data_IF_033452258736
#
_entry.id   IF_033452258736
#
_cell.length_a   1.000
_cell.length_b   1.000
_cell.length_c   1.000
_cell.angle_alpha   90.00
_cell.angle_beta   90.00
_cell.angle_gamma   90.00
#
_symmetry.space_group_name_H-M   'P 1'
#
loop_
_entity.id
_entity.type
_entity.pdbx_description
1 polymer ?
#
# COMPACT_ATOMS: atom_id res chain seq x y z
N UNK A 1 -1.18 10.95 -8.13
CA UNK A 1 -2.13 10.05 -7.69
C UNK A 1 -3.03 9.23 -8.87
N UNK A 2 -3.04 8.09 -8.70
CA UNK A 2 -3.94 7.15 -9.58
C UNK A 2 -4.97 5.97 -8.83
N UNK A 3 -6.14 5.89 -9.13
CA UNK A 3 -6.81 4.61 -8.50
C UNK A 3 -6.33 3.24 -8.76
N UNK A 4 -6.44 2.40 -7.79
CA UNK A 4 -5.76 1.04 -8.37
C UNK A 4 -6.79 0.37 -9.22
N UNK A 5 -6.42 -0.58 -10.05
CA UNK A 5 -6.99 -1.00 -11.21
C UNK A 5 -6.59 -2.47 -11.17
N UNK A 6 -6.76 -3.52 -12.10
CA UNK A 6 -6.25 -4.95 -11.83
C UNK A 6 -4.90 -4.95 -12.24
N UNK A 7 -3.89 -5.71 -11.85
CA UNK A 7 -2.85 -5.53 -11.44
C UNK A 7 -2.03 -5.85 -12.44
N UNK A 8 -2.19 -6.29 -13.69
CA UNK A 8 -1.51 -6.47 -14.69
C UNK A 8 -1.70 -4.62 -15.72
N UNK A 9 -2.74 -4.56 -15.82
CA UNK A 9 -3.01 -2.54 -16.01
C UNK A 9 -2.21 -1.94 -15.10
N UNK A 10 -1.96 -1.96 -13.78
CA UNK A 10 -1.12 -0.99 -12.96
C UNK A 10 -0.27 -1.17 -13.40
N UNK A 11 0.96 -2.10 -13.40
CA UNK A 11 2.00 -2.90 -13.98
C UNK A 11 2.46 -1.55 -15.12
N UNK A 12 1.21 -1.96 -16.41
CA UNK A 12 1.62 -1.17 -17.66
C UNK A 12 1.66 0.48 -17.57
N UNK A 13 0.48 0.69 -16.54
CA UNK A 13 0.05 2.15 -16.74
C UNK A 13 1.70 2.89 -15.57
N UNK A 14 1.64 2.47 -14.80
CA UNK A 14 3.49 2.63 -13.92
C UNK A 14 4.66 2.61 -15.02
N UNK A 15 4.51 1.78 -15.69
CA UNK A 15 5.78 1.26 -16.99
C UNK A 15 5.59 2.83 -17.74
N UNK A 16 4.72 2.63 -18.02
CA UNK A 16 4.74 4.00 -19.61
C UNK A 16 4.41 5.38 -18.71
N UNK A 17 3.45 5.41 -17.40
CA UNK A 17 4.24 6.57 -16.85
C UNK A 17 5.68 6.90 -16.39
N UNK A 18 6.70 5.80 -16.07
CA UNK A 18 8.26 5.99 -15.42
C UNK A 18 8.80 6.04 -17.05
N UNK A 19 8.34 5.81 -18.15
CA UNK A 19 9.11 6.03 -19.47
C UNK A 19 9.02 7.70 -20.16
N UNK A 20 7.78 7.84 -19.63
CA UNK A 20 7.58 9.01 -20.02
C UNK A 20 7.60 10.30 -19.03
N UNK A 21 8.31 9.87 -17.92
CA UNK A 21 9.28 10.82 -16.89
C UNK A 21 10.66 10.89 -17.56
N UNK A 22 11.10 9.90 -17.41
CA UNK A 22 12.19 9.72 -17.79
C UNK A 22 13.02 10.18 -19.34
N UNK A 23 11.96 10.71 -19.98
CA UNK A 23 12.33 11.24 -21.52
C UNK A 23 11.73 12.82 -20.81
N UNK A 24 10.95 13.28 -20.13
CA UNK A 24 11.03 14.59 -20.00
C UNK A 24 11.02 14.98 -18.60
N UNK A 25 12.16 14.37 -17.78
CA UNK A 25 12.22 15.22 -16.43
C UNK A 25 13.89 14.44 -16.44
N UNK A 26 14.72 15.88 -15.46
CA UNK A 26 15.90 15.27 -14.85
C UNK A 26 15.92 14.19 -13.57
N UNK A 27 14.80 14.65 -13.27
CA UNK A 27 14.21 13.73 -12.12
C UNK A 27 13.42 12.33 -11.61
N UNK A 28 13.24 11.83 -10.50
CA UNK A 28 12.19 10.86 -10.84
C UNK A 28 11.34 11.83 -9.87
N UNK A 29 9.97 11.09 -10.42
CA UNK A 29 8.70 11.75 -9.82
C UNK A 29 8.07 10.53 -9.15
N UNK A 30 7.94 10.59 -8.28
CA UNK A 30 7.07 8.97 -7.42
C UNK A 30 5.49 8.74 -7.77
N UNK A 31 5.01 7.74 -8.20
CA UNK A 31 3.99 7.11 -7.86
C UNK A 31 3.11 7.09 -6.98
N UNK A 32 1.98 7.66 -6.54
CA UNK A 32 0.91 7.04 -5.43
C UNK A 32 -0.48 6.56 -5.56
N UNK A 33 -0.98 5.90 -5.17
CA UNK A 33 -2.42 5.68 -4.96
C UNK A 33 -2.94 5.15 -3.61
N UNK A 34 -4.36 5.64 -3.80
CA UNK A 34 -5.46 5.10 -2.63
C UNK A 34 -5.55 3.66 -2.40
N UNK A 35 -5.88 3.06 -1.38
CA UNK A 35 -6.80 1.47 -1.40
C UNK A 35 -7.38 1.68 -0.25
N UNK A 36 -8.71 1.24 -0.24
CA UNK A 36 -9.38 0.80 0.74
C UNK A 36 -9.39 -0.41 1.27
N UNK A 37 -9.13 -0.54 2.44
CA UNK A 37 -9.34 -1.66 3.27
C UNK A 37 -10.31 -1.96 4.59
N UNK A 38 -10.73 -2.68 4.92
CA UNK A 38 -11.27 -3.60 5.39
C UNK A 38 -10.25 -4.55 6.11
N UNK A 39 -9.97 -4.51 7.44
CA UNK A 39 -9.00 -5.24 8.00
C UNK A 39 -9.85 -6.75 8.69
N UNK A 40 -9.84 -7.76 8.24
CA UNK A 40 -9.90 -9.00 8.95
C UNK A 40 -9.24 -10.09 9.48
N UNK A 41 -9.27 -11.26 9.73
CA UNK A 41 -8.70 -12.12 10.55
C UNK A 41 -7.39 -12.66 9.29
N UNK A 42 -6.16 -12.52 9.97
CA UNK A 42 -5.00 -12.82 9.21
C UNK A 42 -4.82 -13.42 7.89
N UNK A 43 -5.47 -14.51 7.73
CA UNK A 43 -5.95 -15.24 6.56
C UNK A 43 -6.74 -15.36 5.91
N UNK A 44 -7.82 -14.12 5.85
CA UNK A 44 -8.75 -13.99 5.00
C UNK A 44 -8.10 -13.64 4.00
N UNK A 45 -8.73 -14.18 2.90
CA UNK A 45 -8.20 -14.12 1.46
C UNK A 45 -9.41 -13.05 0.83
N UNK A 46 -8.45 -11.75 0.00
CA UNK A 46 -8.80 -10.91 -0.41
C UNK A 46 -10.07 -11.30 -1.01
N UNK A 47 -10.55 -10.14 -0.68
CA UNK A 47 -12.27 -10.04 -1.13
C UNK A 47 -12.24 -8.66 -1.92
N UNK A 48 -13.05 -8.25 -3.54
CA UNK A 48 -12.79 -7.08 -3.85
C UNK A 48 -14.21 -6.44 -3.42
N UNK A 49 -13.76 -5.08 -3.07
CA UNK A 49 -14.60 -3.86 -2.74
C UNK A 49 -14.49 -2.78 -3.83
N UNK A 50 -15.53 -1.44 -3.59
CA UNK A 50 -15.24 -0.95 -4.74
C UNK A 50 -13.78 -0.09 -3.99
N UNK A 51 -12.65 0.14 -4.96
CA UNK A 51 -11.41 0.65 -4.89
C UNK A 51 -10.60 -0.04 -3.48
N UNK A 52 -11.01 -1.18 -3.60
CA UNK A 52 -10.04 -1.51 -2.75
C UNK A 52 -10.77 -3.12 -1.78
N UNK A 53 -9.64 -3.73 -0.65
CA UNK A 53 -10.00 -5.24 -0.45
C UNK A 53 -11.19 -5.08 0.89
N UNK A 54 -11.63 -6.13 1.09
CA UNK A 54 -11.73 -6.84 2.55
C UNK A 54 -10.31 -7.69 2.34
N UNK A 55 -9.55 -7.85 3.48
CA UNK A 55 -8.67 -8.83 3.44
C UNK A 55 -7.69 -8.84 4.88
N UNK A 56 -7.16 -10.16 4.88
CA UNK A 56 -5.92 -10.10 6.20
C UNK A 56 -5.09 -9.31 5.92
N UNK A 57 -4.21 -9.64 6.95
CA UNK A 57 -2.78 -8.54 6.94
C UNK A 57 -1.60 -9.15 6.40
N UNK A 58 -1.78 -10.46 6.30
CA UNK A 58 -0.88 -11.45 5.58
C UNK A 58 -1.00 -11.19 4.14
N UNK A 59 -2.15 -11.38 3.40
CA UNK A 59 -2.63 -11.24 2.00
C UNK A 59 -2.23 -9.52 1.64
N UNK A 60 -2.38 -8.53 2.40
CA UNK A 60 -1.85 -7.02 2.63
C UNK A 60 -0.57 -6.83 2.44
N UNK A 61 -0.21 -7.36 3.18
CA UNK A 61 1.68 -7.21 3.22
C UNK A 61 2.30 -8.16 1.93
N UNK A 62 1.62 -8.72 1.24
CA UNK A 62 2.45 -9.56 0.39
C UNK A 62 1.24 -8.72 -0.90
N UNK A 63 0.20 -8.40 -0.80
CA UNK A 63 -0.30 -7.25 -1.94
C UNK A 63 0.84 -5.72 -2.03
N UNK A 64 1.02 -5.14 -0.56
CA UNK A 64 2.13 -4.21 -0.55
C UNK A 64 2.92 -4.38 -1.23
N UNK A 65 3.71 -5.66 -1.58
CA UNK A 65 5.13 -6.05 -1.70
C UNK A 65 5.30 -6.13 -3.10
N UNK A 66 4.24 -6.32 -3.59
CA UNK A 66 3.54 -6.41 -5.30
C UNK A 66 3.41 -5.13 -5.27
N UNK A 67 2.93 -4.12 -5.18
CA UNK A 67 2.62 -2.42 -5.30
C UNK A 67 4.47 -2.02 -5.19
N UNK A 68 5.15 -2.42 -4.63
CA UNK A 68 6.62 -1.97 -4.28
C UNK A 68 7.11 -2.45 -5.81
N UNK A 69 7.37 -3.27 -5.97
CA UNK A 69 7.56 -3.90 -6.75
C UNK A 69 7.36 -3.73 -8.54
N UNK A 70 6.08 -3.18 -8.61
CA UNK A 70 6.05 -2.55 -9.68
C UNK A 70 6.10 -0.72 -9.67
N UNK A 71 6.48 -0.17 -8.80
CA UNK A 71 6.88 0.92 -8.91
C UNK A 71 5.78 1.86 -8.05
N UNK A 72 5.23 1.39 -7.35
CA UNK A 72 4.03 1.96 -6.39
C UNK A 72 5.33 2.52 -5.13
N UNK A 73 5.02 4.20 -4.86
CA UNK A 73 6.35 4.68 -4.30
C UNK A 73 5.06 4.83 -2.69
N UNK A 74 3.92 5.10 -2.70
CA UNK A 74 3.36 5.28 -1.86
C UNK A 74 1.54 5.12 -1.36
N UNK A 75 1.26 4.31 -0.81
CA UNK A 75 -0.08 3.92 -0.61
C UNK A 75 -0.77 4.98 0.51
N UNK A 76 -2.14 5.20 -0.22
CA UNK A 76 -2.66 6.08 1.09
C UNK A 76 -3.90 4.84 1.44
N UNK A 77 -3.76 4.70 2.36
CA UNK A 77 -5.16 3.60 3.02
C UNK A 77 -6.29 4.11 3.66
N UNK A 78 -6.75 3.80 2.96
CA UNK A 78 -8.66 4.47 3.80
C UNK A 78 -9.22 3.46 4.92
N UNK A 79 -9.62 3.74 5.86
CA UNK A 79 -9.87 2.75 6.70
C UNK A 79 -11.68 2.87 6.31
N UNK A 80 -12.56 3.88 5.62
CA UNK A 80 -13.38 3.83 5.91
C UNK A 80 -14.84 3.20 6.26
N UNK A 81 -14.88 2.01 5.49
CA UNK A 81 -15.41 0.72 5.26
C UNK A 81 -15.02 -0.29 7.26
N UNK A 82 -14.25 0.33 7.99
CA UNK A 82 -13.52 -0.52 8.79
C UNK A 82 -15.14 -0.45 10.18
N UNK A 83 -14.82 -2.25 10.06
CA UNK A 83 -16.40 -2.17 11.19
C UNK A 83 -15.66 -2.92 13.05
N UNK A 84 -14.31 -2.62 12.63
CA UNK A 84 -13.41 -3.01 13.96
C UNK A 84 -12.86 -1.69 14.79
N UNK A 85 -12.84 -1.45 16.33
CA UNK A 85 -12.54 -0.39 16.91
C UNK A 85 -10.87 0.16 16.06
N UNK A 86 -11.10 1.60 15.89
CA UNK A 86 -10.02 2.04 14.78
C UNK A 86 -8.92 2.02 15.32
N UNK A 87 -8.42 2.45 16.62
CA UNK A 87 -7.44 2.30 17.57
C UNK A 87 -6.81 0.73 17.57
N UNK A 88 -7.89 -0.20 17.20
CA UNK A 88 -7.12 -1.87 17.40
C UNK A 88 -6.72 -2.08 16.14
N UNK A 89 -7.61 -1.31 14.84
CA UNK A 89 -6.47 -1.55 13.48
C UNK A 89 -5.71 -1.12 12.83
N UNK A 90 -5.67 0.00 13.47
CA UNK A 90 -4.54 1.29 13.71
C UNK A 90 -3.14 0.37 14.27
N UNK A 91 -3.14 -0.07 15.47
CA UNK A 91 -2.23 -1.10 15.73
C UNK A 91 -1.54 -2.37 15.28
N UNK A 92 -2.82 -3.32 14.75
CA UNK A 92 -2.23 -3.93 14.09
C UNK A 92 -1.97 -4.14 12.91
N UNK A 93 -2.31 -2.93 12.02
CA UNK A 93 -1.71 -2.54 11.32
C UNK A 93 0.12 -1.86 11.05
N UNK A 94 -0.09 -1.41 11.96
CA UNK A 94 1.63 -0.61 12.91
C UNK A 94 2.45 -1.75 13.22
N UNK A 95 2.00 -2.98 13.56
CA UNK A 95 2.81 -3.77 14.20
C UNK A 95 2.67 -5.08 13.24
N UNK A 96 1.93 -5.20 12.35
CA UNK A 96 2.08 -6.66 11.46
C UNK A 96 2.16 -5.95 10.09
N UNK A 97 2.35 -5.10 9.34
CA UNK A 97 2.23 -4.45 8.23
C UNK A 97 3.71 -3.20 8.32
N UNK A 98 3.66 -2.32 9.08
CA UNK A 98 4.52 -1.48 8.86
C UNK A 98 6.27 -1.71 9.01
N UNK A 99 6.41 -2.98 9.73
CA UNK A 99 7.60 -3.19 9.87
C UNK A 99 8.21 -4.08 8.55
N UNK A 100 7.34 -4.70 7.77
CA UNK A 100 7.54 -5.23 6.30
C UNK A 100 8.40 -3.94 5.05
N UNK A 101 7.85 -2.51 5.11
CA UNK A 101 7.78 -1.43 5.02
C UNK A 101 8.82 -0.21 5.28
N UNK A 102 9.78 -0.30 6.27
CA UNK A 102 9.84 0.31 7.28
C UNK A 102 10.99 -0.42 8.33
N UNK A 103 12.58 0.29 8.24
CA UNK A 103 13.24 -0.23 9.20
C UNK A 103 13.11 0.27 10.76
N UNK A 104 13.13 -0.16 11.67
CA UNK A 104 12.76 0.44 12.83
C UNK A 104 13.79 1.24 12.97
N UNK A 105 13.47 2.92 13.35
CA UNK A 105 14.78 3.85 13.12
C UNK A 105 14.65 3.85 14.99
N UNK A 106 15.92 3.30 15.41
CA UNK A 106 16.73 3.61 16.34
C UNK A 106 16.52 5.19 16.42
N UNK A 107 15.78 5.63 17.23
CA UNK A 107 16.21 6.91 17.92
C UNK A 107 16.87 7.08 18.75
N UNK A 108 18.06 7.39 18.84
CA UNK A 108 19.13 7.58 19.99
C UNK A 108 18.66 8.89 20.41
N UNK A 109 17.75 8.67 21.08
CA UNK A 109 17.72 10.11 22.11
C UNK A 109 19.03 10.59 22.43
N UNK A 110 19.80 12.25 22.27
CA UNK A 110 20.70 12.45 22.40
C UNK A 110 20.42 12.69 23.64
N UNK A 111 21.83 12.80 24.56
CA UNK A 111 21.86 12.61 26.20
C UNK A 111 21.71 14.05 26.40
#
# INVERSE_FOLDING_TARGET
>A
MYYPRDLQTQRFTIRQWRDLVAQHSTYSKPFMQPLYVVLEHDDFKPQPIQLGFRIGVKYLTEYFQYLQEIGVNHVGINLRFNHQPMEATLERIAAEVLPHFHEPKTESIPS
#
